data_IF_577892521595
#
_entry.id   IF_577892521595
#
_cell.length_a   1.000
_cell.length_b   1.000
_cell.length_c   1.000
_cell.angle_alpha   90.00
_cell.angle_beta   90.00
_cell.angle_gamma   90.00
#
_symmetry.space_group_name_H-M   'P 1'
#
loop_
_entity.id
_entity.type
_entity.pdbx_description
1 polymer ?
#
# COMPACT_ATOMS: atom_id res chain seq x y z
N UNK A 1 21.71 -13.88 -15.61
CA UNK A 1 21.88 -12.68 -15.87
C UNK A 1 21.36 -12.02 -15.12
N UNK A 2 21.78 -10.26 -14.53
CA UNK A 2 21.70 -9.34 -13.27
C UNK A 2 20.36 -9.09 -13.80
N UNK A 3 19.24 -9.42 -12.82
CA UNK A 3 17.98 -8.79 -13.23
C UNK A 3 18.10 -7.16 -13.66
N UNK A 4 17.55 -6.76 -14.67
CA UNK A 4 17.37 -5.06 -14.91
C UNK A 4 15.73 -4.75 -14.96
N UNK A 5 15.86 -3.57 -14.25
CA UNK A 5 14.85 -2.64 -14.14
C UNK A 5 14.14 -2.14 -15.57
N UNK A 6 13.01 -2.69 -15.67
CA UNK A 6 12.56 -2.11 -17.14
C UNK A 6 11.16 -1.09 -17.09
N UNK A 7 11.39 -0.15 -16.76
CA UNK A 7 10.07 0.59 -16.68
C UNK A 7 10.03 0.95 -18.13
N UNK A 8 8.72 1.32 -18.41
CA UNK A 8 8.27 2.55 -19.30
C UNK A 8 8.83 4.02 -19.39
N UNK A 9 9.01 4.55 -20.04
CA UNK A 9 9.27 6.14 -20.51
C UNK A 9 7.77 7.03 -19.69
N UNK A 10 8.17 7.51 -18.29
CA UNK A 10 7.04 8.45 -18.54
C UNK A 10 7.00 9.38 -19.49
N UNK A 11 5.29 10.19 -19.66
CA UNK A 11 5.02 10.92 -19.89
C UNK A 11 5.10 12.34 -19.47
N UNK A 12 5.53 13.28 -20.01
CA UNK A 12 6.15 14.76 -19.82
C UNK A 12 5.43 15.11 -18.27
N UNK A 13 4.42 15.58 -18.80
CA UNK A 13 3.31 15.70 -17.19
C UNK A 13 2.90 14.83 -16.32
N UNK A 14 3.92 14.02 -16.37
CA UNK A 14 4.08 13.10 -15.03
C UNK A 14 5.18 12.43 -14.59
N UNK A 15 6.25 13.92 -14.55
CA UNK A 15 7.44 14.09 -14.10
C UNK A 15 7.99 13.38 -12.54
N UNK A 16 7.01 13.73 -11.79
CA UNK A 16 7.34 13.14 -9.83
C UNK A 16 7.45 11.63 -9.69
N UNK A 17 7.97 10.78 -9.29
CA UNK A 17 8.43 9.55 -9.12
C UNK A 17 7.41 9.53 -8.01
N UNK A 18 6.67 8.29 -7.89
CA UNK A 18 5.94 7.92 -6.74
C UNK A 18 6.20 6.64 -6.76
N UNK A 19 6.07 5.73 -5.97
CA UNK A 19 5.76 4.23 -5.32
C UNK A 19 4.03 4.34 -4.73
N UNK A 20 3.52 3.20 -4.92
CA UNK A 20 2.66 3.03 -4.29
C UNK A 20 2.36 1.83 -3.82
N UNK A 21 1.62 1.86 -2.38
CA UNK A 21 2.04 0.18 -1.39
C UNK A 21 0.74 0.07 -1.25
N UNK A 22 0.27 -0.88 -1.29
CA UNK A 22 -0.96 -1.80 -0.96
C UNK A 22 -0.52 -2.68 -0.52
N UNK A 23 -1.70 -3.51 0.43
CA UNK A 23 -1.42 -5.28 0.87
C UNK A 23 -1.97 -5.88 -0.60
N UNK A 24 -3.12 -5.44 -1.20
CA UNK A 24 -3.83 -5.88 -2.57
C UNK A 24 -3.89 -4.84 -3.62
N UNK A 25 -3.79 -5.81 -5.19
CA UNK A 25 -3.66 -5.82 -6.40
C UNK A 25 -4.73 -6.32 -6.98
N UNK A 26 -5.95 -6.01 -7.49
CA UNK A 26 -6.96 -6.76 -8.54
C UNK A 26 -6.09 -6.24 -9.80
N UNK A 27 -5.03 -6.56 -10.21
CA UNK A 27 -4.45 -6.51 -12.08
C UNK A 27 -5.15 -7.32 -12.55
N UNK A 28 -5.05 -8.70 -12.28
CA UNK A 28 -5.79 -9.65 -13.54
C UNK A 28 -6.49 -10.99 -12.85
N UNK A 29 -7.23 -11.30 -13.52
CA UNK A 29 -8.18 -12.44 -12.63
C UNK A 29 -6.86 -13.93 -12.42
N UNK A 30 -5.94 -13.57 -13.05
CA UNK A 30 -4.95 -14.61 -12.91
C UNK A 30 -3.96 -14.38 -11.82
N UNK A 31 -3.79 -13.47 -11.26
CA UNK A 31 -2.72 -13.30 -10.00
C UNK A 31 -3.83 -12.61 -9.28
N UNK A 32 -3.90 -13.98 -8.09
CA UNK A 32 -4.73 -13.75 -6.83
C UNK A 32 -4.11 -12.76 -5.83
N UNK A 33 -3.93 -11.76 -5.73
CA UNK A 33 -3.28 -10.97 -4.81
C UNK A 33 -4.23 -9.83 -4.13
N UNK A 34 -5.48 -10.14 -4.00
CA UNK A 34 -6.75 -9.14 -3.60
C UNK A 34 -7.66 -10.28 -3.28
N UNK A 35 -8.93 -9.48 -2.50
CA UNK A 35 -9.79 -9.81 -1.56
C UNK A 35 -11.11 -9.26 -2.22
N UNK A 36 -10.88 -7.61 -2.38
CA UNK A 36 -11.80 -7.20 -2.29
C UNK A 36 -12.16 -5.56 -3.31
N UNK A 37 -12.67 -4.38 -2.77
CA UNK A 37 -13.20 -3.19 -3.47
C UNK A 37 -11.65 -2.48 -2.96
N UNK A 38 -10.96 -2.75 -2.08
CA UNK A 38 -9.65 -2.13 -2.22
C UNK A 38 -8.46 -2.50 -2.90
N UNK A 39 -8.69 -3.84 -3.50
CA UNK A 39 -7.48 -4.44 -4.54
C UNK A 39 -8.47 -4.03 -5.92
N UNK A 40 -9.61 -3.83 -5.93
CA UNK A 40 -9.79 -3.51 -7.22
C UNK A 40 -9.43 -1.95 -7.49
N UNK A 41 -9.67 -1.07 -6.64
CA UNK A 41 -9.40 0.42 -6.41
C UNK A 41 -7.69 0.54 -7.05
N UNK A 42 -6.74 -0.32 -6.05
CA UNK A 42 -4.90 -0.41 -6.46
C UNK A 42 -5.23 -0.83 -7.62
N UNK A 43 -5.53 -2.05 -8.30
CA UNK A 43 -5.80 -2.54 -9.73
C UNK A 43 -5.86 -1.71 -10.66
N UNK A 44 -7.01 -0.93 -10.46
CA UNK A 44 -7.30 0.29 -11.86
C UNK A 44 -6.69 1.12 -11.39
N UNK A 45 -5.94 1.71 -10.13
CA UNK A 45 -5.16 3.00 -10.43
C UNK A 45 -3.32 2.40 -11.12
N UNK A 46 -3.36 1.33 -10.97
CA UNK A 46 -1.72 0.96 -11.68
C UNK A 46 -1.80 0.80 -13.04
N UNK A 47 -3.37 0.13 -13.70
CA UNK A 47 -3.77 0.20 -14.95
C UNK A 47 -4.02 1.61 -15.63
N UNK A 48 -4.32 2.36 -14.92
CA UNK A 48 -4.64 3.75 -16.05
C UNK A 48 -2.75 4.61 -15.94
N UNK A 49 -2.15 4.00 -14.63
CA UNK A 49 -1.00 4.57 -14.66
C UNK A 49 -0.22 4.37 -15.61
N UNK A 50 -0.27 3.28 -16.12
CA UNK A 50 0.47 2.46 -17.71
C UNK A 50 -0.39 3.25 -19.10
N UNK A 51 -1.60 3.35 -19.12
CA UNK A 51 -2.33 4.07 -19.88
C UNK A 51 -2.31 5.66 -20.24
N UNK A 52 -1.34 6.34 -19.11
CA UNK A 52 -1.23 7.74 -19.08
C UNK A 52 0.22 7.80 -19.21
N UNK A 53 1.21 7.14 -18.91
CA UNK A 53 2.59 6.66 -18.49
C UNK A 53 2.90 7.54 -17.31
N UNK A 54 2.24 7.60 -16.81
CA UNK A 54 2.84 7.69 -15.05
C UNK A 54 3.96 7.52 -14.41
N UNK A 55 4.63 8.18 -13.85
CA UNK A 55 5.88 8.11 -13.51
C UNK A 55 5.86 7.14 -12.19
N UNK A 56 5.27 6.27 -12.19
CA UNK A 56 4.72 4.98 -10.73
C UNK A 56 5.16 3.75 -10.72
N UNK A 57 5.76 3.14 -9.45
CA UNK A 57 6.01 2.12 -9.36
C UNK A 57 4.77 0.86 -8.07
N UNK A 58 4.47 0.22 -8.59
CA UNK A 58 3.72 -0.24 -7.59
C UNK A 58 4.27 -1.54 -6.37
N UNK A 59 4.05 -1.37 -5.38
CA UNK A 59 4.80 -2.10 -4.05
C UNK A 59 3.53 -3.11 -4.01
N UNK A 60 3.88 -4.39 -4.07
CA UNK A 60 2.87 -5.27 -3.32
C UNK A 60 3.31 -6.77 -2.32
N UNK A 61 2.35 -7.38 -1.76
CA UNK A 61 2.16 -8.44 -1.02
C UNK A 61 2.03 -9.42 -2.15
N UNK A 62 3.28 -10.50 -2.55
CA UNK A 62 3.31 -11.92 -2.88
C UNK A 62 2.40 -12.77 -2.34
N UNK A 63 1.19 -13.31 -2.08
CA UNK A 63 0.44 -14.53 -1.16
C UNK A 63 0.29 -15.88 -1.70
N UNK A 64 0.94 -16.54 -1.04
CA UNK A 64 1.25 -17.84 -1.70
C UNK A 64 -0.03 -18.80 -2.06
N UNK A 65 -1.08 -18.49 -1.00
CA UNK A 65 -2.53 -18.89 -1.65
C UNK A 65 -3.75 -18.04 -1.46
N UNK A 66 -3.51 -17.00 -1.56
CA UNK A 66 -4.13 -15.60 -1.95
C UNK A 66 -5.48 -15.61 -0.47
N UNK A 67 -6.63 -15.19 -0.93
CA UNK A 67 -7.24 -14.82 0.25
C UNK A 67 -8.01 -15.94 0.71
N UNK A 68 -8.90 -17.01 -0.60
CA UNK A 68 -9.15 -17.92 -0.48
C UNK A 68 -9.62 -18.19 -1.63
N UNK A 69 -10.17 -19.71 -2.00
CA UNK A 69 -10.77 -20.12 -3.17
C UNK A 69 -12.46 -20.57 -2.79
N UNK A 70 -13.63 -19.69 -3.27
CA UNK A 70 -14.55 -20.05 -2.68
C UNK A 70 -14.94 -21.81 -3.76
N UNK A 71 -15.30 -22.82 -2.81
CA UNK A 71 -15.98 -23.63 -2.88
C UNK A 71 -17.09 -23.90 -2.06
N UNK A 72 -17.71 -25.24 -2.59
CA UNK A 72 -18.98 -25.72 -2.03
C UNK A 72 -18.80 -26.89 -1.01
N UNK A 73 -19.45 -27.36 -0.34
CA UNK A 73 -19.52 -28.56 0.59
C UNK A 73 -21.04 -29.42 -0.41
N UNK A 74 -20.20 -30.80 0.07
CA UNK A 74 -21.90 -31.62 -0.72
C UNK A 74 -23.02 -31.29 -0.64
N UNK A 75 -23.23 -30.75 1.27
CA UNK A 75 -24.38 -29.99 1.81
C UNK A 75 -24.74 -28.65 1.12
N UNK A 76 -23.60 -28.15 0.39
CA UNK A 76 -24.14 -26.67 -0.46
C UNK A 76 -23.58 -25.90 0.40
N UNK A 77 -23.19 -26.05 1.56
CA UNK A 77 -22.28 -24.87 2.52
C UNK A 77 -21.09 -24.24 2.19
N UNK A 78 -21.17 -23.19 2.27
CA UNK A 78 -19.66 -22.23 1.32
C UNK A 78 -18.41 -23.19 2.24
N UNK A 79 -17.28 -23.57 1.61
CA UNK A 79 -16.14 -24.06 2.34
C UNK A 79 -15.17 -23.14 1.15
N UNK A 80 -14.45 -22.89 2.06
CA UNK A 80 -12.90 -22.07 2.11
C UNK A 80 -12.12 -22.99 1.77
N UNK A 81 -11.47 -23.01 0.43
CA UNK A 81 -9.87 -23.72 0.12
C UNK A 81 -8.88 -22.72 -0.27
N UNK A 82 -7.57 -23.42 0.38
CA UNK A 82 -6.19 -22.58 0.46
C UNK A 82 -5.75 -23.35 -0.83
N UNK A 83 -5.17 -22.96 -1.75
CA UNK A 83 -4.75 -23.61 -2.73
C UNK A 83 -2.92 -22.73 -3.33
N UNK A 84 -1.88 -23.49 -3.21
CA UNK A 84 -0.87 -22.69 -3.69
C UNK A 84 -0.63 -21.93 -5.18
N UNK A 85 -0.70 -20.88 -4.94
CA UNK A 85 -0.29 -20.17 -5.99
C UNK A 85 1.19 -20.13 -6.54
N UNK A 86 1.30 -20.44 -7.74
CA UNK A 86 1.97 -20.11 -8.70
C UNK A 86 1.83 -19.47 -10.20
N UNK A 87 2.44 -18.48 -10.42
CA UNK A 87 2.81 -17.52 -11.72
C UNK A 87 4.20 -17.09 -12.02
N UNK A 88 3.43 -17.99 -13.86
CA UNK A 88 5.20 -18.15 -14.31
C UNK A 88 4.79 -16.64 -15.41
N UNK A 89 4.28 -16.04 -15.10
CA UNK A 89 4.57 -14.42 -15.62
C UNK A 89 5.32 -13.47 -14.87
N UNK A 90 5.76 -13.75 -13.54
CA UNK A 90 6.36 -13.07 -12.72
C UNK A 90 7.66 -13.15 -12.69
N UNK A 91 8.35 -12.41 -12.89
CA UNK A 91 9.59 -12.53 -13.22
C UNK A 91 11.08 -12.80 -11.55
N UNK A 92 11.55 -13.03 -11.87
CA UNK A 92 12.59 -13.53 -10.40
C UNK A 92 13.74 -12.64 -10.56
N UNK A 93 13.59 -11.24 -9.59
CA UNK A 93 14.84 -10.71 -9.55
C UNK A 93 15.70 -11.19 -8.85
N UNK A 94 16.41 -12.02 -8.55
CA UNK A 94 16.85 -12.47 -7.86
C UNK A 94 17.68 -11.60 -6.25
N UNK A 95 16.26 -10.62 -6.10
CA UNK A 95 16.70 -9.96 -4.88
C UNK A 95 15.99 -10.51 -3.80
N UNK A 96 17.23 -11.08 -2.60
CA UNK A 96 16.83 -11.48 -1.69
C UNK A 96 17.50 -10.32 -0.72
N UNK A 97 16.52 -9.95 0.39
CA UNK A 97 17.42 -8.78 1.50
C UNK A 97 16.89 -9.06 2.63
N UNK A 98 17.45 -9.31 3.91
CA UNK A 98 17.02 -9.50 4.96
C UNK A 98 15.97 -7.88 5.84
N UNK A 99 15.37 -8.13 6.60
CA UNK A 99 14.36 -6.86 7.37
C UNK A 99 14.09 -7.64 8.80
N UNK A 100 14.31 -7.33 10.09
CA UNK A 100 14.55 -7.41 11.25
C UNK A 100 12.76 -7.79 11.54
N UNK A 101 12.32 -8.83 12.02
CA UNK A 101 11.21 -8.89 12.54
C UNK A 101 10.96 -9.22 14.11
N UNK A 102 10.50 -8.95 14.69
CA UNK A 102 11.05 -9.81 16.27
C UNK A 102 11.95 -9.96 16.59
N UNK A 103 13.12 -9.24 16.33
CA UNK A 103 14.24 -9.56 16.62
C UNK A 103 15.37 -10.48 16.00
N UNK A 104 14.48 -10.88 15.06
CA UNK A 104 15.49 -12.42 13.85
C UNK A 104 15.35 -11.53 12.40
N UNK A 105 15.86 -11.94 11.77
CA UNK A 105 16.50 -11.63 10.25
C UNK A 105 15.18 -12.39 9.53
N UNK A 106 14.15 -11.89 8.67
CA UNK A 106 13.43 -12.43 7.74
C UNK A 106 13.89 -12.10 6.50
N UNK A 107 14.51 -12.98 5.51
CA UNK A 107 14.89 -12.81 4.26
C UNK A 107 13.17 -12.52 3.31
N UNK A 108 13.34 -11.08 2.70
CA UNK A 108 12.22 -11.23 1.81
C UNK A 108 12.20 -11.04 -0.07
N UNK A 109 12.30 -11.83 -0.47
CA UNK A 109 12.36 -12.00 -2.29
C UNK A 109 11.46 -10.89 -2.50
N UNK A 110 12.00 -10.30 -3.76
CA UNK A 110 11.19 -9.50 -4.90
C UNK A 110 11.02 -10.10 -6.05
N UNK A 111 9.78 -10.13 -6.63
CA UNK A 111 9.57 -10.75 -7.54
C UNK A 111 8.56 -9.81 -8.66
N UNK A 112 8.97 -9.48 -9.69
CA UNK A 112 8.72 -7.88 -10.95
C UNK A 112 7.79 -8.68 -11.96
N UNK A 113 6.66 -7.92 -11.84
CA UNK A 113 5.68 -7.86 -12.96
C UNK A 113 5.84 -6.87 -13.96
N UNK A 114 6.51 -7.40 -15.52
CA UNK A 114 6.50 -6.28 -16.36
C UNK A 114 5.42 -5.48 -16.54
N UNK A 115 5.24 -4.39 -17.14
CA UNK A 115 4.35 -3.59 -17.10
C UNK A 115 3.13 -3.94 -18.50
N UNK A 116 3.74 -4.28 -19.77
CA UNK A 116 3.57 -5.04 -20.89
C UNK A 116 2.67 -6.70 -20.32
N UNK A 117 3.04 -7.00 -19.20
CA UNK A 117 2.16 -8.40 -19.22
C UNK A 117 0.58 -7.84 -19.04
N UNK A 118 0.27 -7.03 -17.95
CA UNK A 118 -1.25 -7.14 -17.86
C UNK A 118 -1.43 -5.06 -17.92
N UNK A 119 -0.78 -4.47 -18.95
CA UNK A 119 -0.77 -3.23 -19.14
C UNK A 119 -0.78 -2.28 -17.78
N UNK A 120 -0.12 -2.73 -16.74
CA UNK A 120 0.31 -2.14 -15.33
C UNK A 120 1.49 -1.21 -15.38
N UNK A 121 1.07 -0.34 -14.30
CA UNK A 121 2.88 0.35 -13.59
C UNK A 121 3.16 -0.89 -13.79
N UNK A 122 4.81 -0.92 -13.88
CA UNK A 122 5.48 -1.82 -12.84
C UNK A 122 5.27 -1.83 -11.72
N UNK A 123 4.92 -2.87 -11.47
CA UNK A 123 4.74 -4.07 -10.06
C UNK A 123 6.10 -4.92 -9.39
N UNK A 124 6.02 -4.63 -8.39
CA UNK A 124 7.25 -5.48 -7.14
C UNK A 124 6.34 -6.00 -6.41
N UNK A 125 6.03 -7.44 -6.33
CA UNK A 125 5.50 -8.36 -5.43
C UNK A 125 6.77 -8.91 -4.63
N UNK A 126 6.16 -8.88 -2.87
CA UNK A 126 7.07 -9.18 -1.63
C UNK A 126 6.98 -10.56 -1.11
N UNK A 127 7.48 -11.81 -1.15
CA UNK A 127 7.08 -12.98 -0.60
C UNK A 127 8.47 -13.24 0.67
N UNK A 128 8.32 -13.81 1.80
CA UNK A 128 9.29 -14.54 2.66
C UNK A 128 8.94 -15.84 2.71
N UNK A 129 7.82 -16.41 1.45
CA UNK A 129 8.06 -17.59 1.38
C UNK A 129 8.82 -18.39 0.84
N UNK A 130 10.29 -18.36 1.26
CA UNK A 130 11.71 -19.02 0.68
C UNK A 130 12.07 -20.12 1.06
N UNK A 131 12.60 -20.87 1.00
CA UNK A 131 13.58 -22.05 2.06
C UNK A 131 14.34 -21.61 2.86
N UNK A 132 15.32 -20.45 2.21
CA UNK A 132 16.10 -19.99 3.15
C UNK A 132 15.59 -19.07 4.58
N UNK A 133 13.99 -19.22 5.14
CA UNK A 133 13.54 -18.60 5.89
C UNK A 133 13.03 -19.73 6.99
N UNK A 134 12.61 -19.68 8.01
CA UNK A 134 11.71 -20.79 8.91
C UNK A 134 10.55 -20.69 8.49
N UNK A 135 10.14 -21.92 9.12
CA UNK A 135 8.54 -21.80 8.76
C UNK A 135 7.75 -20.60 8.92
N UNK A 136 8.04 -20.06 10.25
CA UNK A 136 7.00 -19.09 10.71
C UNK A 136 7.40 -17.58 10.00
N UNK A 137 8.70 -17.85 9.80
CA UNK A 137 8.95 -16.49 8.61
C UNK A 137 7.58 -16.87 7.17
N UNK A 138 8.03 -17.69 6.86
CA UNK A 138 7.75 -18.26 5.30
C UNK A 138 6.35 -17.74 5.35
N UNK A 139 5.43 -18.39 6.79
CA UNK A 139 4.06 -17.85 6.99
C UNK A 139 3.82 -16.79 6.57
N UNK A 140 4.56 -15.38 6.63
CA UNK A 140 3.92 -14.14 6.79
C UNK A 140 3.24 -13.94 5.48
N UNK A 141 3.65 -13.98 4.56
CA UNK A 141 3.04 -14.17 3.20
C UNK A 141 2.39 -15.18 2.84
N UNK A 142 1.68 -16.50 3.86
CA UNK A 142 1.20 -17.46 3.15
C UNK A 142 -0.70 -16.51 2.79
N UNK A 143 -1.57 -16.07 3.59
CA UNK A 143 -2.40 -15.80 3.40
C UNK A 143 -2.69 -14.10 3.38
N UNK A 144 -3.91 -13.28 2.61
CA UNK A 144 -4.17 -11.69 2.58
C UNK A 144 -5.10 -12.10 3.95
N UNK A 145 -4.72 -11.26 4.78
CA UNK A 145 -5.94 -10.71 5.82
C UNK A 145 -5.47 -12.44 7.13
N UNK A 146 -4.44 -12.16 7.60
CA UNK A 146 -4.05 -13.36 8.63
C UNK A 146 -5.07 -12.89 10.00
N UNK A 147 -5.49 -13.72 10.65
CA UNK A 147 -6.06 -13.85 11.99
C UNK A 147 -5.84 -13.28 12.99
N UNK A 148 -4.34 -13.96 13.07
CA UNK A 148 -3.10 -13.47 14.23
C UNK A 148 -2.69 -12.09 14.04
N UNK A 149 -2.67 -11.52 15.31
CA UNK A 149 -2.03 -10.23 15.14
C UNK A 149 -0.67 -9.79 15.07
N UNK A 150 -0.33 -10.48 15.85
CA UNK A 150 1.22 -10.61 15.17
C UNK A 150 1.73 -11.12 13.71
N UNK A 151 1.11 -11.66 12.96
CA UNK A 151 0.95 -12.28 11.58
C UNK A 151 1.12 -10.69 11.01
N UNK A 152 -0.27 -10.00 11.29
CA UNK A 152 -0.53 -8.73 10.49
C UNK A 152 0.25 -7.72 10.92
N UNK A 153 0.90 -7.65 11.97
CA UNK A 153 1.70 -6.57 11.89
C UNK A 153 3.21 -7.30 11.10
N UNK A 154 3.58 -8.58 11.16
CA UNK A 154 4.86 -8.64 10.08
C UNK A 154 4.54 -8.67 8.41
N UNK A 155 3.23 -8.80 8.61
CA UNK A 155 2.81 -8.60 7.02
C UNK A 155 3.14 -7.54 6.80
N UNK A 156 2.49 -6.33 7.41
CA UNK A 156 2.98 -4.66 7.38
C UNK A 156 4.03 -4.00 7.17
N UNK A 157 5.11 -5.11 8.10
CA UNK A 157 6.42 -4.74 8.37
C UNK A 157 7.43 -5.33 6.71
N UNK A 158 6.81 -6.49 6.35
CA UNK A 158 7.23 -6.80 4.70
C UNK A 158 6.65 -5.56 3.66
N UNK A 159 5.30 -5.32 3.33
CA UNK A 159 4.83 -4.34 3.07
C UNK A 159 5.99 -2.89 2.97
N UNK A 160 6.03 -2.31 4.26
CA UNK A 160 6.62 -1.11 4.40
C UNK A 160 8.06 -1.00 4.27
N UNK A 161 8.51 -1.82 5.48
CA UNK A 161 9.92 -1.82 5.33
C UNK A 161 10.64 -2.64 4.30
N UNK A 162 10.15 -4.10 3.95
CA UNK A 162 10.64 -4.66 2.98
C UNK A 162 10.56 -3.97 1.49
N UNK A 163 9.76 -2.99 1.12
CA UNK A 163 8.82 -2.26 0.37
C UNK A 163 10.19 -1.01 0.34
N UNK A 164 10.39 -0.24 1.40
CA UNK A 164 11.28 0.92 1.53
C UNK A 164 12.97 0.31 1.07
N UNK A 165 12.90 -1.12 1.52
CA UNK A 165 14.20 -1.37 1.19
C UNK A 165 14.43 -2.06 -0.15
N UNK A 166 13.69 -2.26 -0.65
CA UNK A 166 13.76 -2.49 -2.35
C UNK A 166 13.76 -1.01 -3.57
N UNK A 167 13.13 -0.18 -2.77
CA UNK A 167 13.52 0.83 -3.24
C UNK A 167 14.74 1.33 -3.52
N UNK A 168 15.50 0.94 -2.47
CA UNK A 168 16.62 1.71 -1.97
C UNK A 168 17.91 0.61 -3.16
N UNK A 169 17.57 -0.58 -2.66
CA UNK A 169 18.12 -1.83 -3.48
C UNK A 169 18.42 -1.53 -5.34
N UNK A 170 17.10 -1.24 -6.21
CA UNK A 170 16.46 -0.40 -7.05
C UNK A 170 17.38 0.82 -7.24
N UNK A 171 18.09 1.38 -6.50
CA UNK A 171 19.07 2.65 -6.75
C UNK A 171 18.23 3.75 -7.26
N UNK A 172 16.39 4.01 -7.09
CA UNK A 172 15.57 4.77 -7.48
C UNK A 172 15.14 5.65 -6.45
N UNK A 173 15.19 7.13 -6.77
CA UNK A 173 15.30 7.78 -5.92
C UNK A 173 13.55 8.14 -5.92
N UNK A 174 12.51 7.93 -5.10
CA UNK A 174 11.34 8.38 -5.26
C UNK A 174 10.99 10.11 -4.48
N UNK A 175 9.92 10.69 -4.86
CA UNK A 175 9.67 11.93 -4.55
C UNK A 175 8.80 11.64 -3.62
N UNK A 176 7.36 10.67 -3.93
CA UNK A 176 6.42 10.14 -3.24
C UNK A 176 6.23 9.08 -2.87
N UNK A 177 6.00 8.32 -2.14
CA UNK A 177 5.35 7.22 -1.06
C UNK A 177 4.15 7.38 -0.82
N UNK A 178 3.00 6.39 -1.79
CA UNK A 178 1.65 7.13 -1.48
C UNK A 178 1.37 5.34 -0.91
N UNK A 179 0.58 5.34 0.70
CA UNK A 179 0.16 4.31 1.23
C UNK A 179 -1.18 4.07 0.93
N UNK A 180 -2.05 3.18 0.60
CA UNK A 180 -3.50 2.60 0.45
C UNK A 180 -4.00 1.92 1.62
N UNK A 181 -4.20 2.71 2.45
CA UNK A 181 -4.67 2.29 3.57
C UNK A 181 -3.64 2.19 4.85
N UNK A 182 -3.70 2.04 6.03
CA UNK A 182 -2.96 2.01 6.92
C UNK A 182 -1.57 0.81 7.33
N UNK A 183 -1.59 -0.05 6.51
CA UNK A 183 -0.94 -1.53 6.35
C UNK A 183 0.55 -1.23 6.02
N UNK A 184 0.55 -0.31 5.04
CA UNK A 184 1.72 0.34 4.91
C UNK A 184 2.54 1.03 5.72
N UNK A 185 2.15 1.23 7.05
CA UNK A 185 2.79 1.93 7.95
C UNK A 185 4.21 2.50 8.03
N UNK A 186 4.66 0.87 8.26
CA UNK A 186 6.14 0.64 8.46
C UNK A 186 6.85 1.30 7.76
N UNK A 187 7.00 1.72 6.58
CA UNK A 187 7.62 2.49 5.52
C UNK A 187 7.83 4.17 6.09
N UNK A 188 6.44 4.43 7.01
CA UNK A 188 6.86 5.91 7.41
C UNK A 188 8.03 6.25 8.56
N UNK A 189 8.33 5.06 9.32
CA UNK A 189 8.95 4.37 10.32
C UNK A 189 10.53 4.45 9.27
N UNK A 190 10.61 3.69 8.41
CA UNK A 190 11.79 3.63 8.02
C UNK A 190 12.40 4.35 7.43
N UNK A 191 11.70 5.54 6.67
CA UNK A 191 11.73 6.70 6.57
C UNK A 191 12.42 7.75 6.91
N UNK A 192 11.65 7.66 8.30
CA UNK A 192 11.60 8.20 9.52
C UNK A 192 13.84 8.38 9.68
N UNK A 193 13.87 7.16 10.08
CA UNK A 193 14.86 6.71 10.75
C UNK A 193 16.25 6.75 9.12
N UNK A 194 15.64 6.79 7.68
CA UNK A 194 16.82 6.88 7.22
C UNK A 194 16.83 8.37 6.65
N UNK A 195 15.95 9.12 7.35
CA UNK A 195 16.08 10.91 6.82
C UNK A 195 16.30 11.08 8.40
N UNK A 196 17.32 10.89 9.12
CA UNK A 196 18.16 11.21 10.11
C UNK A 196 16.70 11.83 11.22
N UNK A 197 15.89 10.77 11.36
CA UNK A 197 14.49 11.25 12.26
C UNK A 197 14.20 12.89 11.95
N UNK A 198 14.28 13.17 10.75
CA UNK A 198 12.81 14.36 10.72
C UNK A 198 11.38 13.94 10.20
N UNK A 199 10.81 14.04 11.22
CA UNK A 199 9.19 14.07 10.65
C UNK A 199 8.86 14.64 9.44
N UNK A 200 9.84 15.99 9.36
CA UNK A 200 9.29 16.81 8.42
C UNK A 200 10.04 16.21 6.71
N UNK A 201 10.58 15.52 6.59
CA UNK A 201 11.19 14.96 5.70
C UNK A 201 10.12 13.95 5.10
N UNK A 202 10.18 13.06 6.17
CA UNK A 202 9.18 12.50 5.71
C UNK A 202 7.53 12.33 5.40
N UNK A 203 7.44 13.91 5.65
CA UNK A 203 6.27 14.45 5.86
C UNK A 203 6.12 14.84 4.24
N UNK A 204 6.99 15.61 4.02
CA UNK A 204 7.21 15.94 2.50
C UNK A 204 7.23 14.77 1.54
N UNK A 205 7.62 13.40 1.69
CA UNK A 205 7.08 12.43 0.81
C UNK A 205 6.33 11.14 0.99
N UNK A 206 5.74 11.13 2.30
CA UNK A 206 4.46 10.31 2.31
C UNK A 206 3.04 10.97 1.93
N UNK A 207 2.11 10.53 1.04
CA UNK A 207 0.60 10.35 1.06
C UNK A 207 -0.29 9.47 1.57
N UNK A 208 -1.44 9.55 2.18
CA UNK A 208 -2.15 8.80 2.36
C UNK A 208 -3.43 8.92 1.74
N UNK A 209 -4.34 7.35 1.68
CA UNK A 209 -5.66 7.13 1.27
C UNK A 209 -6.01 6.52 2.48
N UNK A 210 -7.63 7.07 2.93
CA UNK A 210 -8.10 6.32 3.79
C UNK A 210 -9.50 5.21 2.95
N UNK A 211 -9.91 4.64 3.27
CA UNK A 211 -11.03 3.76 2.62
C UNK A 211 -11.98 3.17 3.80
N UNK A 212 -11.76 3.85 4.90
CA UNK A 212 -12.39 2.87 5.88
C UNK A 212 -13.19 4.05 6.75
N UNK A 213 -14.18 4.33 6.80
CA UNK A 213 -15.38 5.28 7.51
C UNK A 213 -15.94 4.92 8.69
N UNK A 214 -15.45 3.71 9.28
CA UNK A 214 -15.52 3.41 10.87
C UNK A 214 -13.89 3.49 11.64
N UNK A 215 -14.04 3.91 12.93
CA UNK A 215 -13.00 3.28 13.93
C UNK A 215 -12.50 2.50 14.13
N UNK A 216 -13.52 1.53 14.88
CA UNK A 216 -13.61 -0.07 14.75
C UNK A 216 -12.98 -0.93 13.30
N UNK A 217 -13.24 -0.37 12.32
CA UNK A 217 -12.29 -0.54 11.38
C UNK A 217 -10.42 -0.19 10.76
N UNK A 218 -10.35 0.46 11.82
CA UNK A 218 -8.61 1.20 12.13
C UNK A 218 -7.65 -0.07 12.44
N UNK A 219 -6.71 0.32 12.25
CA UNK A 219 -5.66 -0.86 12.90
C UNK A 219 -4.78 -0.27 13.99
N UNK A 220 -5.81 -1.03 15.27
CA UNK A 220 -4.58 -0.26 16.36
C UNK A 220 -3.77 -1.38 17.13
N UNK A 221 -2.52 -1.14 17.50
CA UNK A 221 -2.09 -2.19 18.08
C UNK A 221 -1.60 -1.27 19.78
N UNK A 222 -1.30 -2.16 20.35
CA UNK A 222 -0.21 -2.24 21.83
C UNK A 222 1.00 -1.64 21.13
N UNK A 223 1.37 -0.52 21.64
CA UNK A 223 3.16 0.11 21.80
C UNK A 223 4.24 -1.29 21.94
N UNK A 224 4.19 -1.86 23.10
CA UNK A 224 4.77 -3.11 23.62
C UNK A 224 4.60 -3.96 22.23
N UNK A 225 3.83 -4.26 21.65
CA UNK A 225 3.74 -5.80 20.58
C UNK A 225 4.25 -4.93 19.22
N UNK A 226 4.22 -4.05 18.91
CA UNK A 226 5.14 -3.29 17.83
C UNK A 226 6.47 -2.66 18.37
N UNK A 227 7.17 -2.63 19.26
CA UNK A 227 8.63 -2.53 19.56
C UNK A 227 9.24 -3.92 20.11
N UNK A 228 8.06 -4.60 20.41
CA UNK A 228 8.71 -6.56 20.38
C UNK A 228 8.65 -6.96 19.14
N UNK A 229 8.09 -6.68 18.09
CA UNK A 229 8.16 -6.91 16.79
C UNK A 229 9.04 -6.16 15.94
N UNK A 230 9.96 -5.50 16.53
CA UNK A 230 11.24 -4.15 15.77
C UNK A 230 10.11 -3.28 14.44
N UNK A 231 9.11 -3.25 14.86
CA UNK A 231 8.26 -2.06 13.94
C UNK A 231 8.62 -0.70 13.49
N UNK A 232 9.75 -0.17 14.59
CA UNK A 232 9.78 1.23 14.38
C UNK A 232 11.46 0.60 13.88
N UNK A 233 11.89 0.12 13.75
CA UNK A 233 13.57 -0.12 13.42
C UNK A 233 14.92 0.92 15.02
N UNK A 234 15.29 0.90 14.68
CA UNK A 234 16.09 1.29 15.92
C UNK A 234 15.72 2.65 16.62
N UNK A 235 14.41 3.24 16.46
CA UNK A 235 13.91 4.42 16.68
C UNK A 235 13.32 4.01 18.07
N UNK A 236 13.96 5.01 19.36
CA UNK A 236 13.64 4.22 20.66
C UNK A 236 11.81 4.90 20.82
N UNK A 237 11.10 4.22 21.91
CA UNK A 237 9.76 3.97 21.77
C UNK A 237 9.23 5.58 22.72
N UNK A 238 9.99 6.01 23.26
CA UNK A 238 9.55 7.44 23.74
C UNK A 238 9.70 8.39 22.35
N UNK A 239 10.41 8.23 21.70
CA UNK A 239 10.47 8.68 20.61
C UNK A 239 9.65 9.11 19.67
N UNK A 240 9.34 7.78 19.37
CA UNK A 240 7.86 7.12 18.83
C UNK A 240 6.54 7.50 19.64
N UNK A 241 6.55 7.50 20.60
CA UNK A 241 5.06 8.24 21.44
C UNK A 241 4.88 9.63 20.90
N UNK A 242 6.12 10.42 21.26
CA UNK A 242 6.17 12.05 20.97
C UNK A 242 5.80 12.48 19.39
N UNK A 243 6.68 11.63 18.46
CA UNK A 243 6.26 12.16 16.91
C UNK A 243 5.21 11.39 16.75
N UNK A 244 4.67 10.58 17.05
CA UNK A 244 3.43 9.51 16.10
C UNK A 244 2.00 9.94 17.41
N UNK A 245 2.61 10.90 17.84
CA UNK A 245 1.62 11.27 19.57
C UNK A 245 0.28 10.23 20.03
N UNK A 246 1.00 9.23 20.43
CA UNK A 246 0.69 7.79 20.72
C UNK A 246 -0.40 8.36 22.23
N UNK A 247 -1.45 8.14 22.95
CA UNK A 247 -2.18 8.04 23.47
C UNK A 247 -2.61 6.71 24.31
N UNK A 248 -2.59 6.39 25.22
CA UNK A 248 -3.22 5.36 26.15
C UNK A 248 -2.48 3.84 25.67
N UNK A 249 -0.86 3.89 25.43
CA UNK A 249 -0.34 3.19 25.34
C UNK A 249 -0.29 2.48 23.63
N UNK A 250 -1.01 2.95 22.60
CA UNK A 250 -1.79 2.23 22.10
C UNK A 250 -1.59 2.94 20.52
N UNK A 251 -1.02 2.61 19.55
CA UNK A 251 -1.06 3.17 17.76
C UNK A 251 -1.92 2.79 17.03
N UNK A 252 -2.52 4.12 17.08
CA UNK A 252 -3.54 3.63 15.72
C UNK A 252 -2.87 3.75 14.18
N UNK A 253 -2.79 3.15 13.65
CA UNK A 253 -2.46 3.03 11.92
C UNK A 253 -2.54 4.44 11.30
N UNK A 254 -4.05 4.41 10.88
CA UNK A 254 -4.80 5.70 9.73
C UNK A 254 -4.30 7.10 11.28
N UNK A 255 -4.03 7.20 12.00
CA UNK A 255 -4.06 8.67 12.67
C UNK A 255 -2.36 8.90 12.57
N UNK A 256 -1.71 7.50 13.04
CA UNK A 256 0.04 7.76 12.36
C UNK A 256 0.26 8.38 11.19
N UNK A 257 -0.67 7.24 10.51
CA UNK A 257 -0.16 7.65 8.78
C UNK A 257 -0.97 9.11 8.31
N UNK A 258 -1.72 9.66 8.91
CA UNK A 258 -2.49 10.87 8.42
C UNK A 258 -1.32 11.88 9.28
N UNK A 259 -0.60 11.89 10.43
CA UNK A 259 0.50 12.60 10.53
C UNK A 259 1.94 12.77 10.39
N UNK A 260 2.31 11.58 9.51
CA UNK A 260 3.48 11.46 9.00
C UNK A 260 3.30 11.75 7.47
N UNK A 261 2.44 11.74 7.14
CA UNK A 261 1.53 12.48 5.64
C UNK A 261 2.07 13.89 5.16
N UNK A 262 1.98 14.16 4.27
CA UNK A 262 1.75 15.89 3.63
C UNK A 262 0.45 15.73 2.98
N UNK A 263 -0.45 15.25 3.05
CA UNK A 263 -1.48 15.26 2.34
C UNK A 263 -2.00 13.66 2.45
N UNK A 264 -3.85 14.02 2.67
CA UNK A 264 -4.59 12.30 2.93
C UNK A 264 -5.57 13.09 1.44
N UNK A 265 -5.78 11.71 1.04
CA UNK A 265 -7.40 11.40 -0.02
C UNK A 265 -7.75 10.44 0.66
N UNK A 266 -9.49 10.42 0.45
CA UNK A 266 -10.89 9.90 0.58
C UNK A 266 -11.35 9.38 -0.91
N UNK A 267 -11.71 8.52 -1.13
CA UNK A 267 -11.91 7.88 -2.06
C UNK A 267 -13.06 8.23 -2.43
N UNK A 268 -13.93 9.16 -1.70
CA UNK A 268 -15.46 9.79 -2.81
C UNK A 268 -15.48 10.59 -1.31
N UNK A 269 -16.66 12.06 -2.24
CA UNK A 269 -16.88 12.83 -1.49
C UNK A 269 -17.35 12.75 -0.11
N UNK A 270 -18.39 11.60 -0.03
CA UNK A 270 -18.83 11.27 1.39
C UNK A 270 -18.12 10.93 2.20
N UNK A 271 -17.15 10.11 1.99
CA UNK A 271 -16.30 9.65 2.13
C UNK A 271 -15.48 10.46 2.80
N UNK A 272 -15.08 11.07 2.36
CA UNK A 272 -13.78 12.44 2.73
C UNK A 272 -14.88 13.80 3.57
N UNK A 273 -16.37 13.36 4.16
CA UNK A 273 -16.71 14.32 5.17
C UNK A 273 -16.44 13.58 6.28
N UNK A 274 -17.02 12.06 6.37
CA UNK A 274 -16.82 10.68 7.13
C UNK A 274 -15.64 10.85 7.75
N UNK A 275 -14.41 10.96 7.16
CA UNK A 275 -13.17 10.90 7.65
C UNK A 275 -12.57 11.94 8.16
N UNK A 276 -13.50 13.22 7.77
CA UNK A 276 -12.91 14.25 8.15
C UNK A 276 -13.80 15.02 9.55
N UNK A 277 -14.47 14.05 9.69
CA UNK A 277 -15.89 14.20 10.81
C UNK A 277 -15.09 13.38 11.99
N UNK A 278 -14.60 11.90 11.60
CA UNK A 278 -13.51 11.03 12.33
C UNK A 278 -12.33 11.63 12.78
N UNK A 279 -11.80 12.38 11.97
CA UNK A 279 -10.09 12.37 12.16
C UNK A 279 -9.97 13.95 12.84
N UNK A 280 -11.14 14.92 12.01
CA UNK A 280 -10.44 16.31 11.92
C UNK A 280 -10.04 16.92 13.39
N UNK A 281 -11.03 16.55 14.67
CA UNK A 281 -10.28 16.66 15.79
C UNK A 281 -9.41 16.73 16.24
N UNK A 282 -8.13 15.45 15.89
CA UNK A 282 -6.44 14.99 16.07
C UNK A 282 -6.14 16.39 15.65
N UNK A 283 -4.93 16.67 16.59
CA UNK A 283 -3.74 17.36 16.38
C UNK A 283 -2.73 17.27 15.53
N UNK A 284 -2.07 17.84 14.66
CA UNK A 284 -1.10 17.78 13.02
C UNK A 284 -1.17 16.31 12.77
N UNK A 285 -1.95 16.37 12.58
CA UNK A 285 -2.44 15.80 10.96
C UNK A 285 -2.37 16.64 9.85
N UNK A 286 -1.98 15.55 8.62
CA UNK A 286 -2.04 16.68 7.51
C UNK A 286 -3.45 17.21 7.13
N UNK A 287 -3.66 18.11 5.94
CA UNK A 287 -4.97 18.48 5.40
C UNK A 287 -5.35 17.36 4.69
N UNK A 288 -6.83 16.97 4.70
CA UNK A 288 -7.63 15.89 4.06
C UNK A 288 -7.91 16.42 2.54
N UNK A 289 -7.88 16.15 1.32
CA UNK A 289 -7.77 17.35 0.10
C UNK A 289 -9.76 16.78 -0.07
N UNK A 290 -10.69 17.64 0.49
CA UNK A 290 -11.58 17.97 -0.23
C UNK A 290 -11.79 18.36 -1.83
N UNK A 291 -12.41 17.29 -2.65
CA UNK A 291 -12.94 17.21 -4.11
C UNK A 291 -13.62 18.21 -4.32
N UNK A 292 -13.40 19.15 -5.19
CA UNK A 292 -13.75 20.59 -5.12
C UNK A 292 -15.27 20.20 -5.22
N UNK A 293 -16.07 20.84 -4.70
CA UNK A 293 -17.43 20.96 -4.70
C UNK A 293 -17.66 21.56 -6.34
N UNK A 294 -18.80 21.59 -7.00
CA UNK A 294 -19.01 21.59 -7.94
C UNK A 294 -20.07 23.22 -7.48
N UNK A 295 -18.60 24.21 -8.14
CA UNK A 295 -19.36 25.93 -7.79
C UNK A 295 -20.50 25.57 -9.15
N UNK A 296 -22.09 25.55 -8.96
CA UNK A 296 -22.81 25.98 -10.15
C UNK A 296 -22.22 27.30 -10.68
N UNK A 297 -21.26 27.30 -11.90
CA UNK A 297 -21.26 28.20 -12.53
C UNK A 297 -22.76 29.11 -13.33
N UNK A 298 -23.03 30.26 -13.59
CA UNK A 298 -23.85 30.59 -14.25
C UNK A 298 -23.67 30.35 -15.41
N UNK A 299 -24.72 29.76 -16.19
CA UNK A 299 -25.36 29.26 -17.81
C UNK A 299 -24.09 29.99 -18.64
N UNK A 300 -23.63 29.15 -19.19
CA UNK A 300 -22.99 30.06 -20.91
C UNK A 300 -21.33 30.41 -20.47
N UNK A 301 -20.09 29.46 -19.98
CA UNK A 301 -18.88 29.52 -20.62
C UNK A 301 -18.55 27.81 -20.44
N UNK A 302 -18.16 27.32 -21.52
CA UNK A 302 -16.79 26.33 -21.70
C UNK A 302 -15.92 26.51 -20.76
N UNK A 303 -15.82 25.87 -19.86
CA UNK A 303 -14.52 25.51 -18.84
C UNK A 303 -13.48 24.31 -19.53
N UNK A 304 -12.25 24.99 -19.89
CA UNK A 304 -11.11 23.99 -20.35
C UNK A 304 -10.54 23.59 -18.37
N UNK A 305 -10.87 22.74 -18.06
CA UNK A 305 -10.56 22.12 -16.78
C UNK A 305 -9.47 21.06 -16.87
N UNK A 306 -8.22 21.94 -16.83
CA UNK A 306 -7.06 21.05 -16.56
C UNK A 306 -6.81 21.86 -15.05
N UNK A 307 -6.74 20.09 -13.66
CA UNK A 307 -6.21 20.63 -12.73
C UNK A 307 -5.27 19.82 -13.00
N UNK A 308 -4.10 20.15 -11.93
CA UNK A 308 -2.55 19.60 -11.57
C UNK A 308 -2.74 18.18 -11.20
N UNK A 309 -3.65 17.95 -10.88
CA UNK A 309 -3.51 15.96 -10.14
C UNK A 309 -4.56 15.07 -10.50
N UNK A 310 -4.70 14.81 -11.74
CA UNK A 310 -5.64 13.57 -11.99
C UNK A 310 -5.54 12.34 -11.05
N UNK A 311 -6.50 12.39 -10.04
CA UNK A 311 -5.91 10.87 -9.12
C UNK A 311 -7.17 10.20 -9.10
N UNK A 312 -8.41 11.49 -8.81
CA UNK A 312 -9.50 10.82 -8.11
C UNK A 312 -10.91 11.06 -8.85
N UNK A 313 -10.91 10.96 -10.33
CA UNK A 313 -11.86 11.04 -11.13
C UNK A 313 -11.29 9.66 -12.18
N UNK A 314 -12.20 8.44 -12.06
CA UNK A 314 -12.12 7.63 -13.47
C UNK A 314 -13.67 7.13 -12.68
N UNK A 315 -14.78 7.47 -13.54
CA UNK A 315 -15.68 6.93 -14.17
C UNK A 315 -15.60 5.10 -14.69
N UNK A 316 -15.65 4.52 -13.83
CA UNK A 316 -15.68 2.87 -14.61
C UNK A 316 -15.85 3.19 -16.24
N UNK A 317 -15.59 2.52 -17.08
CA UNK A 317 -15.93 2.37 -18.49
C UNK A 317 -15.67 1.12 -18.09
N UNK A 318 -17.62 0.13 -17.93
CA UNK A 318 -17.79 -0.44 -18.31
C UNK A 318 -19.15 -0.15 -19.36
N UNK A 319 -18.86 -0.69 -20.54
CA UNK A 319 -19.81 -0.37 -21.52
C UNK A 319 -19.93 -1.98 -21.63
N UNK A 320 -21.08 -2.46 -20.98
CA UNK A 320 -21.60 -4.04 -21.56
C UNK A 320 -21.95 -3.80 -22.80
N UNK A 321 -21.44 -4.20 -23.84
CA UNK A 321 -22.28 -4.63 -25.05
C UNK A 321 -23.14 -5.58 -25.03
N UNK A 322 -24.42 -5.08 -24.45
CA UNK A 322 -25.44 -6.06 -24.32
C UNK A 322 -25.73 -6.17 -26.13
N UNK A 323 -25.79 -7.54 -26.83
CA UNK A 323 -26.47 -8.29 -27.33
C UNK A 323 -28.05 -8.65 -26.99
#
# INVERSE_FOLDING_TARGET
>A
MSFQFQPYAPAAEFSTQAAYFSMEFALDQALKTYSGGLGFLAGSHMRSAYELKQNLIGIGMLWSYGYYDQGRNEDQTMRADFRLKSYSFLEDTGLVFPITIHGAEVKVKALYLAPDTFGTAPMFFLTTDIPENDYISRTITHYLYDADTAARVAQSMVLGIGGGKLLDLLGVKMDTYHLNEGHGLPLAFYLYEKHGRSLEEVQKRLVFTTHTPELAGNEEHPMQLLTDMTFFGTVPADEIRRVARVENETLNYTLTALRFSRKANAVSKVHGQVANEMWGHYEGICPSSRLPTPRTAPTGATPSCTPPWKLTTMRPCWHASGS
#
